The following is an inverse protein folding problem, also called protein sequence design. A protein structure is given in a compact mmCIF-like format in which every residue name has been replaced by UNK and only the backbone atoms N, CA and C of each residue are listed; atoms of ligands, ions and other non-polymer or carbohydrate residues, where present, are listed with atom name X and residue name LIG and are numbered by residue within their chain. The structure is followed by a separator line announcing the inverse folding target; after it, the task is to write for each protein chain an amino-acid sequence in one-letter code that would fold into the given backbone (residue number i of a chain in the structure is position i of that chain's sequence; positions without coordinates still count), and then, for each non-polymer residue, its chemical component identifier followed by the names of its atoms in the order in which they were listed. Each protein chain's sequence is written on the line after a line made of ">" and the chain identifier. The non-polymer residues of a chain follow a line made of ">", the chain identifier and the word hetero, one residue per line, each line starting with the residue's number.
data_IF_608066163127
#
_entry.id   IF_608066163127
#
_cell.length_a   1.000
_cell.length_b   1.000
_cell.length_c   1.000
_cell.angle_alpha   90.00
_cell.angle_beta   90.00
_cell.angle_gamma   90.00
#
_symmetry.space_group_name_H-M   'P 1'
#
loop_
_entity.id
_entity.type
_entity.pdbx_description
1 polymer ?
#
# COMPACT_ATOMS: atom_id res chain seq x y z
N UNK A 1 8.99 5.44 -14.30
CA UNK A 1 7.06 6.09 -14.41
C UNK A 1 6.55 5.65 -13.50
N UNK A 2 6.25 6.55 -12.36
CA UNK A 2 5.41 5.85 -11.17
C UNK A 2 4.41 5.62 -10.97
N UNK A 3 4.01 4.67 -9.86
CA UNK A 3 2.53 3.64 -10.09
C UNK A 3 2.29 4.05 -8.57
N UNK A 4 0.88 4.33 -8.49
CA UNK A 4 0.57 4.80 -7.03
C UNK A 4 -0.38 3.63 -6.62
N UNK A 5 -0.14 2.68 -5.62
CA UNK A 5 -0.74 1.58 -4.93
C UNK A 5 -1.67 1.86 -3.84
N UNK A 6 -3.03 1.56 -3.65
CA UNK A 6 -3.50 1.89 -2.62
C UNK A 6 -3.65 0.17 -1.80
N UNK A 7 -3.44 0.36 -0.57
CA UNK A 7 -3.00 -1.24 0.39
C UNK A 7 -4.03 -0.68 1.39
N UNK A 8 -4.89 -1.78 1.93
CA UNK A 8 -5.95 -1.59 3.17
C UNK A 8 -4.87 -2.57 3.99
N UNK A 9 -4.84 -2.12 5.18
CA UNK A 9 -4.47 -2.39 6.13
C UNK A 9 -5.46 -3.20 7.48
N UNK A 10 -5.93 -4.15 7.38
CA UNK A 10 -6.99 -4.91 8.52
C UNK A 10 -6.40 -5.38 10.03
N UNK A 11 -6.23 -4.70 11.50
CA UNK A 11 -5.72 -4.75 12.09
C UNK A 11 -6.74 -5.35 13.22
N UNK A 12 -6.54 -6.09 14.11
CA UNK A 12 -7.57 -6.70 15.25
C UNK A 12 -6.90 -6.03 16.08
N UNK A 13 -7.78 -5.86 17.62
CA UNK A 13 -7.76 -4.33 17.86
C UNK A 13 -8.25 -5.67 19.30
N UNK A 14 -7.69 -5.58 20.16
CA UNK A 14 -8.22 -6.02 21.52
C UNK A 14 -9.22 -5.17 22.14
N UNK A 15 -10.59 -5.19 21.93
CA UNK A 15 -11.55 -3.93 23.21
C UNK A 15 -12.10 -4.89 24.37
N UNK A 16 -12.44 -4.41 24.83
CA UNK A 16 -13.92 -4.15 26.23
C UNK A 16 -14.61 -5.64 25.92
N UNK A 17 -15.07 -5.78 25.02
CA UNK A 17 -16.27 -6.54 24.88
C UNK A 17 -15.66 -7.41 23.75
N UNK A 18 -14.26 -7.90 23.65
CA UNK A 18 -13.84 -9.02 22.00
C UNK A 18 -13.08 -8.20 20.97
N UNK A 19 -13.05 -8.55 20.14
CA UNK A 19 -11.68 -8.09 19.18
C UNK A 19 -12.66 -7.00 17.82
N UNK A 20 -12.58 -6.07 18.17
CA UNK A 20 -12.17 -4.99 17.00
C UNK A 20 -11.78 -5.05 15.28
N UNK A 21 -11.79 -5.13 14.13
CA UNK A 21 -11.24 -4.85 13.35
C UNK A 21 -10.53 -3.26 13.17
N UNK A 22 -9.71 -2.92 12.87
CA UNK A 22 -9.64 -1.29 12.26
C UNK A 22 -8.33 -1.23 10.89
N UNK A 23 -9.79 -0.40 9.78
CA UNK A 23 -8.78 -0.75 8.99
C UNK A 23 -8.57 0.35 8.45
N UNK A 24 -7.03 0.08 8.24
CA UNK A 24 -5.94 1.60 7.61
C UNK A 24 -5.72 1.57 5.96
N UNK A 25 -5.95 2.56 5.22
CA UNK A 25 -5.76 2.63 3.81
C UNK A 25 -3.94 3.18 3.76
N UNK A 26 -2.68 2.75 3.19
CA UNK A 26 -1.92 3.50 2.95
C UNK A 26 -1.67 3.69 1.27
N UNK A 27 -1.46 4.65 0.97
CA UNK A 27 -1.17 4.65 -0.57
C UNK A 27 0.39 4.70 -0.54
N UNK A 28 1.59 3.84 -1.68
CA UNK A 28 2.93 3.81 -1.87
C UNK A 28 3.13 4.31 -3.18
N UNK A 29 4.23 4.81 -3.46
CA UNK A 29 4.47 5.13 -4.99
C UNK A 29 5.54 4.12 -5.11
N UNK A 30 5.43 3.49 -6.51
CA UNK A 30 6.71 2.41 -6.79
C UNK A 30 6.92 2.53 -8.37
N UNK A 31 7.90 2.95 -8.45
CA UNK A 31 9.07 2.95 -9.74
C UNK A 31 9.26 2.00 -10.48
N UNK A 32 8.31 1.80 -11.69
CA UNK A 32 7.99 0.30 -12.50
C UNK A 32 7.69 0.61 -13.87
N UNK A 33 7.52 0.17 -14.68
CA UNK A 33 7.42 0.33 -16.21
C UNK A 33 6.02 -0.56 -16.37
N UNK A 34 5.13 -1.19 -15.62
CA UNK A 34 3.93 -1.60 -15.62
C UNK A 34 3.44 -1.74 -14.23
N UNK A 35 1.70 -1.52 -14.28
CA UNK A 35 0.99 -2.27 -12.95
C UNK A 35 0.45 -2.82 -12.23
N UNK A 36 1.12 -4.07 -13.28
CA UNK A 36 1.42 -5.39 -12.65
C UNK A 36 2.60 -5.78 -12.16
N UNK A 37 3.87 -4.99 -12.56
CA UNK A 37 5.34 -5.02 -11.23
C UNK A 37 5.00 -4.07 -10.54
N UNK A 38 4.11 -2.81 -10.34
CA UNK A 38 4.18 -2.09 -9.13
C UNK A 38 3.29 -3.05 -7.86
N UNK A 39 1.87 -4.05 -8.48
CA UNK A 39 0.99 -4.81 -7.61
C UNK A 39 2.62 -5.31 -6.92
N UNK A 40 3.03 -6.38 -7.80
CA UNK A 40 3.94 -7.30 -6.99
C UNK A 40 4.87 -6.92 -6.63
N UNK A 41 5.72 -5.99 -6.69
CA UNK A 41 6.52 -4.81 -5.77
C UNK A 41 6.17 -4.97 -4.65
N UNK A 42 5.09 -4.55 -4.34
CA UNK A 42 4.56 -4.12 -3.09
C UNK A 42 3.85 -4.86 -2.54
N UNK A 43 3.12 -6.62 -3.05
CA UNK A 43 2.63 -7.65 -2.48
C UNK A 43 4.20 -8.14 -1.71
N UNK A 44 5.25 -8.02 -2.36
CA UNK A 44 6.50 -8.93 -2.57
C UNK A 44 7.07 -7.99 -0.62
N UNK A 45 6.95 -6.84 -0.99
CA UNK A 45 7.48 -5.77 0.04
C UNK A 45 6.52 -6.25 1.89
N UNK A 46 5.43 -6.55 1.16
CA UNK A 46 4.21 -6.74 2.30
C UNK A 46 3.94 -8.39 3.00
N UNK A 47 5.21 -9.09 1.93
CA UNK A 47 4.54 -10.43 2.61
C UNK A 47 5.26 -10.77 3.49
N UNK A 48 6.05 -10.19 4.20
CA UNK A 48 6.24 -10.20 5.47
C UNK A 48 5.38 -9.63 7.09
N UNK A 49 4.38 -8.57 6.60
CA UNK A 49 3.86 -7.92 7.33
C UNK A 49 3.06 -8.59 8.44
N UNK A 50 3.25 -8.03 9.88
CA UNK A 50 2.45 -8.57 11.22
C UNK A 50 0.60 -8.52 10.50
N UNK A 51 0.29 -8.14 9.52
CA UNK A 51 -1.12 -7.45 9.30
C UNK A 51 -1.60 -8.20 8.15
N UNK A 52 -2.91 -8.26 8.20
CA UNK A 52 -3.30 -8.80 6.54
C UNK A 52 -3.74 -7.43 6.11
N UNK A 53 -3.10 -7.79 4.99
CA UNK A 53 -3.27 -6.33 3.71
C UNK A 53 -4.26 -6.32 2.34
N UNK A 54 -5.27 -6.05 1.55
CA UNK A 54 -5.27 -6.49 0.78
C UNK A 54 -5.05 -4.80 -0.68
N UNK A 55 -4.44 -5.21 -1.59
CA UNK A 55 -4.35 -4.16 -2.50
C UNK A 55 -5.28 -3.72 -3.50
N UNK A 56 -5.71 -2.32 -2.95
CA UNK A 56 -6.97 -1.91 -3.60
C UNK A 56 -7.31 -1.40 -4.92
N UNK A 57 -5.83 -0.95 -5.58
CA UNK A 57 -6.17 -0.26 -6.92
C UNK A 57 -4.67 -0.41 -7.02
N UNK A 58 -4.37 0.18 -8.53
CA UNK A 58 -3.26 0.57 -8.87
C UNK A 58 -3.43 1.57 -10.08
N UNK A 59 -2.57 2.47 -9.88
CA UNK A 59 -3.14 3.79 -11.18
C UNK A 59 -1.74 4.17 -11.32
N UNK A 60 -1.40 4.71 -12.54
CA UNK A 60 0.27 5.63 -13.02
C UNK A 60 -0.35 7.03 -12.43
N UNK A 61 0.55 7.50 -11.44
CA UNK A 61 0.80 8.72 -10.99
C UNK A 61 1.20 9.55 -12.27
N UNK A 62 0.76 11.25 -12.50
CA UNK A 62 1.22 11.67 -13.28
C UNK A 62 1.92 12.21 -12.26
N UNK A 63 3.64 12.55 -12.05
CA UNK A 63 4.36 13.14 -11.34
C UNK A 63 5.26 13.75 -12.05
N UNK A 64 4.93 15.08 -12.22
CA UNK A 64 5.40 15.54 -12.77
C UNK A 64 7.33 16.68 -12.79
N UNK A 65 7.13 16.80 -11.16
CA UNK A 65 8.47 17.67 -10.72
C UNK A 65 8.66 16.63 -9.58
N UNK A 66 9.43 16.16 -9.11
CA UNK A 66 10.09 15.66 -8.42
C UNK A 66 11.28 16.44 -7.10
N UNK A 67 10.45 17.25 -6.31
CA UNK A 67 11.45 18.14 -5.79
C UNK A 67 12.46 17.86 -4.49
N UNK A 68 13.18 17.78 -4.52
CA UNK A 68 14.33 17.14 -3.78
C UNK A 68 14.85 18.73 -2.85
N UNK A 69 14.49 17.96 -1.39
CA UNK A 69 15.43 18.91 -0.41
C UNK A 69 16.46 18.12 -0.03
N UNK A 70 17.57 19.29 -0.27
CA UNK A 70 19.17 18.74 0.18
C UNK A 70 19.27 19.08 1.19
#
# INVERSE_FOLDING_TARGET
>A
MYYEVQVLFIEEVQVKNGTKEKKVRRNYLVECDACSVAENKVREWLKNSPFAFDVKWVKESKIVEVVEES
#
